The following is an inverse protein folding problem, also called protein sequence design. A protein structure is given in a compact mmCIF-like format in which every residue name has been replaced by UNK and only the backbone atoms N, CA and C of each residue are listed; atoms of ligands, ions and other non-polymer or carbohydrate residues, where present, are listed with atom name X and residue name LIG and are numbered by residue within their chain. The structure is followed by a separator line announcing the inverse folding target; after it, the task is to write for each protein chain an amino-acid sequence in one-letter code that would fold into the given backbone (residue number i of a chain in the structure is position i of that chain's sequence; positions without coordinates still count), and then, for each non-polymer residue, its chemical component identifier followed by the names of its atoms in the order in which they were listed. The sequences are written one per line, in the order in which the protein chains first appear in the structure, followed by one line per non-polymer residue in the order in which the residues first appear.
data_IF_929963503996
#
_entry.id   IF_929963503996
#
_cell.length_a   1.000
_cell.length_b   1.000
_cell.length_c   1.000
_cell.angle_alpha   90.00
_cell.angle_beta   90.00
_cell.angle_gamma   90.00
#
_symmetry.space_group_name_H-M   'P 1'
#
loop_
_entity.id
_entity.type
_entity.pdbx_description
1 polymer ?
#
# COMPACT_ATOMS: atom_id res chain seq x y z
N UNK A 1 7.02 -10.94 5.90
CA UNK A 1 6.57 -11.50 4.33
C UNK A 1 7.00 -10.65 3.37
N UNK A 2 7.00 -11.57 2.24
CA UNK A 2 7.54 -10.49 1.11
C UNK A 2 6.17 -9.43 0.49
N UNK A 3 6.54 -8.60 -0.03
CA UNK A 3 5.62 -7.54 -0.63
C UNK A 3 4.45 -8.30 -1.59
N UNK A 4 3.93 -7.70 -1.56
CA UNK A 4 2.63 -8.63 -2.96
C UNK A 4 2.08 -6.84 -3.64
N UNK A 5 2.77 -6.05 -3.52
CA UNK A 5 2.47 -4.59 -4.48
C UNK A 5 3.56 -4.65 -5.24
N UNK A 6 5.21 -5.15 -5.11
CA UNK A 6 6.42 -4.52 -5.60
C UNK A 6 7.02 -5.75 -5.49
N UNK A 7 7.85 -6.76 -6.05
CA UNK A 7 8.61 -8.18 -5.39
C UNK A 7 9.90 -7.19 -5.34
N UNK A 8 10.63 -6.59 -5.87
CA UNK A 8 11.79 -6.00 -6.23
C UNK A 8 12.07 -4.92 -5.13
N UNK A 9 13.51 -5.47 -4.87
CA UNK A 9 13.62 -4.77 -3.91
C UNK A 9 14.45 -3.16 -4.22
N UNK A 10 13.59 -2.96 -4.94
CA UNK A 10 14.04 -1.11 -5.09
C UNK A 10 12.69 -0.13 -4.43
N UNK A 11 13.34 1.14 -4.51
CA UNK A 11 12.04 2.20 -4.01
C UNK A 11 11.06 2.08 -5.22
N UNK A 12 9.66 2.37 -4.32
CA UNK A 12 8.36 2.28 -5.21
C UNK A 12 8.64 3.24 -6.13
N UNK A 13 8.71 4.42 -5.52
CA UNK A 13 8.54 5.82 -6.79
C UNK A 13 9.63 5.57 -7.53
N UNK A 14 10.84 5.65 -7.61
CA UNK A 14 12.20 6.09 -8.35
C UNK A 14 12.44 4.71 -8.90
N UNK A 15 12.49 3.56 -8.24
CA UNK A 15 13.30 2.72 -8.39
C UNK A 15 14.80 2.11 -8.21
N UNK A 16 15.55 3.45 -7.11
CA UNK A 16 16.73 3.23 -6.58
C UNK A 16 16.65 1.89 -5.50
N UNK A 17 18.20 1.46 -5.66
CA UNK A 17 18.40 0.36 -5.40
C UNK A 17 19.36 -0.02 -4.11
N UNK A 18 19.90 1.79 -3.33
CA UNK A 18 19.87 1.89 -1.91
C UNK A 18 19.48 2.82 -1.32
N UNK A 19 19.67 2.93 -0.14
CA UNK A 19 18.93 3.82 1.14
C UNK A 19 17.70 3.37 0.99
N UNK A 20 17.63 1.82 0.85
CA UNK A 20 16.11 1.60 1.04
C UNK A 20 15.61 1.61 2.05
N UNK A 21 14.29 2.23 2.79
CA UNK A 21 13.64 1.75 3.96
C UNK A 21 12.48 0.91 3.97
N UNK A 22 11.91 -0.17 4.56
CA UNK A 22 10.60 -0.71 4.75
C UNK A 22 9.50 0.16 5.30
N UNK A 23 8.24 0.50 4.28
CA UNK A 23 7.05 1.47 4.78
C UNK A 23 6.06 0.40 4.80
N UNK A 24 5.14 0.68 6.02
CA UNK A 24 4.07 -0.32 5.61
C UNK A 24 3.19 0.55 5.34
N UNK A 25 2.30 0.40 4.07
CA UNK A 25 1.62 1.13 3.09
C UNK A 25 -0.18 1.25 3.99
N UNK A 26 -0.20 0.63 5.24
CA UNK A 26 -1.29 0.82 6.03
C UNK A 26 -0.93 0.96 7.14
N UNK A 27 -1.60 2.09 8.02
CA UNK A 27 -1.32 3.37 9.23
C UNK A 27 -2.06 2.44 10.53
N UNK A 28 -1.57 2.88 11.50
CA UNK A 28 -2.14 2.50 12.80
C UNK A 28 -1.96 1.19 13.54
N UNK A 29 -1.46 1.24 14.43
CA UNK A 29 -1.15 -0.23 15.49
C UNK A 29 -1.62 -1.25 14.79
N UNK A 30 -2.72 -1.41 13.87
CA UNK A 30 -3.38 -2.89 14.26
C UNK A 30 -3.70 -3.08 12.69
N UNK A 31 -3.75 -1.91 11.85
CA UNK A 31 -3.33 -1.93 10.24
C UNK A 31 -1.78 -2.10 10.03
N UNK A 32 -1.15 -1.76 10.87
CA UNK A 32 0.33 -2.43 10.20
C UNK A 32 0.69 -3.58 10.75
N UNK A 33 0.31 -4.41 11.67
CA UNK A 33 0.21 -5.44 11.88
C UNK A 33 -0.54 -6.38 10.76
N UNK A 34 -1.63 -6.15 10.33
CA UNK A 34 -2.26 -6.95 9.27
C UNK A 34 -1.43 -6.76 8.38
N UNK A 35 -1.12 -5.21 7.71
CA UNK A 35 -0.25 -5.33 6.37
C UNK A 35 1.34 -5.87 6.43
N UNK A 36 1.60 -6.16 7.35
CA UNK A 36 3.06 -7.00 7.60
C UNK A 36 2.62 -8.74 7.11
N UNK A 37 1.31 -9.10 7.94
CA UNK A 37 1.09 -10.27 7.54
C UNK A 37 0.54 -10.55 6.19
N UNK A 38 -0.22 -9.27 5.67
CA UNK A 38 -0.61 -9.54 4.48
C UNK A 38 0.57 -9.62 3.29
N UNK A 39 1.68 -8.58 3.58
CA UNK A 39 2.80 -7.80 2.18
C UNK A 39 1.99 -7.16 1.79
N UNK A 40 1.46 -6.00 2.92
CA UNK A 40 1.24 -4.37 2.23
C UNK A 40 2.25 -3.51 3.06
N UNK A 41 3.35 -3.96 1.80
CA UNK A 41 4.66 -3.00 2.53
C UNK A 41 5.28 -2.62 1.27
N UNK A 42 6.38 -1.73 0.94
CA UNK A 42 7.16 -1.18 -0.13
C UNK A 42 8.30 -0.73 0.38
N UNK A 43 9.29 -0.63 -0.46
CA UNK A 43 10.61 -0.07 -0.02
C UNK A 43 10.14 1.30 -0.75
N UNK A 44 10.77 2.56 0.28
CA UNK A 44 10.73 3.66 -0.31
C UNK A 44 12.61 4.12 -0.07
N UNK A 45 13.38 4.82 -1.09
CA UNK A 45 14.42 5.18 -0.78
C UNK A 45 14.15 6.47 0.61
N UNK A 46 15.74 6.96 1.04
CA UNK A 46 15.34 8.11 2.26
C UNK A 46 14.52 8.83 1.74
N UNK A 47 14.89 9.43 0.49
CA UNK A 47 14.71 10.80 -0.29
C UNK A 47 12.69 10.57 -0.45
N UNK A 48 12.65 9.92 -0.80
CA UNK A 48 10.62 9.66 -1.18
C UNK A 48 10.05 9.38 0.35
N UNK A 49 11.20 8.60 1.05
CA UNK A 49 10.46 8.37 2.26
C UNK A 49 10.08 9.49 3.07
N UNK A 50 11.31 10.71 3.40
CA UNK A 50 10.84 12.03 3.88
C UNK A 50 10.01 12.56 2.95
N UNK A 51 10.15 12.64 1.51
CA UNK A 51 9.11 13.23 0.86
C UNK A 51 7.50 13.11 1.55
N UNK A 52 7.44 11.79 1.23
CA UNK A 52 5.57 11.48 2.06
C UNK A 52 5.35 11.81 3.11
N UNK A 53 6.23 12.34 4.15
CA UNK A 53 5.71 12.35 5.72
C UNK A 53 5.88 13.90 5.50
N UNK A 54 6.98 14.84 4.69
CA UNK A 54 7.02 16.12 4.90
C UNK A 54 6.81 16.85 4.26
N UNK A 55 6.46 16.29 2.38
CA UNK A 55 6.49 17.39 1.64
C UNK A 55 4.42 17.64 1.54
N UNK A 56 4.17 18.46 1.00
CA UNK A 56 2.74 18.92 0.19
C UNK A 56 2.65 17.81 -0.33
N UNK A 57 3.59 16.54 -1.07
CA UNK A 57 3.16 15.70 -1.99
C UNK A 57 2.83 14.75 -1.38
N UNK A 58 2.99 14.28 0.19
CA UNK A 58 2.61 13.06 0.59
C UNK A 58 1.42 12.76 0.76
N UNK A 59 0.39 13.60 0.90
CA UNK A 59 -0.85 12.76 0.89
C UNK A 59 -0.99 12.11 -0.13
N UNK A 60 -0.43 12.70 -1.79
CA UNK A 60 -0.81 12.20 -2.59
C UNK A 60 0.15 10.56 -2.72
N UNK A 61 0.83 10.82 -2.44
CA UNK A 61 2.28 9.56 -2.43
C UNK A 61 1.24 7.96 -1.56
N UNK A 62 1.19 8.99 -0.20
CA UNK A 62 0.66 7.86 0.66
C UNK A 62 -0.97 7.48 -0.28
N UNK A 63 -2.01 8.16 -0.68
CA UNK A 63 -2.58 7.53 -1.52
C UNK A 63 -2.52 6.88 -2.27
N UNK A 64 -1.15 6.76 -3.39
CA UNK A 64 -1.08 5.89 -4.61
C UNK A 64 -0.49 4.99 -3.62
N UNK A 65 -0.28 4.37 -2.84
CA UNK A 65 0.69 3.39 -2.12
C UNK A 65 -0.38 2.98 -1.58
N UNK A 66 -1.50 3.51 -1.09
CA UNK A 66 -2.85 2.36 -0.34
C UNK A 66 -3.46 1.88 -1.45
N UNK A 67 -3.62 2.76 -2.66
CA UNK A 67 -4.89 2.19 -3.95
C UNK A 67 -4.24 0.80 -4.59
N UNK A 68 -2.71 0.96 -4.56
CA UNK A 68 -2.21 0.07 -4.82
C UNK A 68 -1.85 -1.19 -3.99
N UNK A 69 -2.02 -0.49 -2.91
CA UNK A 69 -1.96 -1.90 -2.34
C UNK A 69 -3.20 -2.74 -1.77
N UNK A 70 -4.27 -1.88 -1.62
CA UNK A 70 -5.83 -2.34 -1.87
C UNK A 70 -5.69 -3.13 -3.35
N UNK A 71 -5.46 -2.83 -4.32
CA UNK A 71 -5.77 -3.51 -5.66
C UNK A 71 -4.96 -4.90 -5.73
N UNK A 72 -3.50 -4.73 -4.95
CA UNK A 72 -2.66 -5.94 -4.71
C UNK A 72 -3.37 -6.99 -3.68
N UNK A 73 -4.02 -6.54 -3.12
CA UNK A 73 -4.62 -7.52 -1.67
C UNK A 73 -6.18 -8.32 -2.56
N UNK A 74 -6.56 -7.43 -2.96
CA UNK A 74 -7.73 -7.67 -3.55
C UNK A 74 -7.23 -9.31 -5.07
N UNK A 75 -6.69 -8.75 -5.49
CA UNK A 75 -5.86 -9.81 -6.29
C UNK A 75 -5.52 -11.28 -5.99
N UNK A 76 -4.53 -10.51 -4.82
CA UNK A 76 -4.23 -12.06 -4.01
C UNK A 76 -5.37 -12.57 -3.12
N UNK A 77 -6.19 -12.30 -2.54
CA UNK A 77 -6.99 -12.44 -1.35
C UNK A 77 -8.38 -12.55 -1.62
N UNK A 78 -8.67 -11.42 -2.35
CA UNK A 78 -9.81 -11.47 -2.78
C UNK A 78 -11.02 -12.46 -3.21
N UNK A 79 -11.95 -12.77 -2.78
CA UNK A 79 -13.20 -13.77 -3.49
C UNK A 79 -14.28 -13.53 -3.58
N UNK A 80 -14.81 -13.81 -4.89
CA UNK A 80 -15.84 -13.09 -5.39
C UNK A 80 -15.72 -11.70 -6.75
N UNK A 81 -16.85 -11.44 -7.13
CA UNK A 81 -16.79 -10.32 -7.72
C UNK A 81 -16.04 -9.05 -7.09
N UNK A 82 -15.60 -7.93 -7.91
CA UNK A 82 -14.90 -6.80 -7.62
C UNK A 82 -15.64 -5.84 -6.20
N UNK A 83 -16.84 -5.56 -5.80
CA UNK A 83 -17.66 -5.48 -5.03
C UNK A 83 -17.43 -6.17 -4.24
N UNK A 84 -17.57 -7.39 -3.90
CA UNK A 84 -17.17 -8.34 -2.71
C UNK A 84 -16.11 -8.39 -2.20
N UNK A 85 -14.98 -7.57 -2.93
CA UNK A 85 -13.69 -8.17 -2.88
C UNK A 85 -13.27 -6.84 -1.82
N UNK A 86 -13.98 -5.61 -2.55
CA UNK A 86 -14.04 -4.14 -1.95
C UNK A 86 -14.47 -4.25 -0.17
N UNK A 87 -15.38 -4.68 -0.59
CA UNK A 87 -15.98 -5.08 0.54
C UNK A 87 -14.99 -5.63 1.91
N UNK A 88 -14.93 -6.98 1.64
CA UNK A 88 -13.20 -7.45 2.29
C UNK A 88 -12.87 -6.98 2.95
N UNK A 89 -11.68 -5.98 1.90
CA UNK A 89 -10.78 -5.16 2.29
C UNK A 89 -11.15 -4.46 3.02
N UNK A 90 -12.35 -3.37 3.45
CA UNK A 90 -12.68 -2.65 3.91
C UNK A 90 -13.19 -2.90 5.69
N UNK A 91 -13.66 -4.25 5.52
CA UNK A 91 -13.73 -4.93 6.75
C UNK A 91 -12.46 -5.18 7.28
N UNK A 92 -11.18 -5.43 6.73
CA UNK A 92 -10.19 -5.93 7.38
C UNK A 92 -9.83 -4.59 8.34
N UNK A 93 -9.48 -3.48 6.68
CA UNK A 93 -8.62 -2.48 7.06
C UNK A 93 -9.49 -1.28 7.67
N UNK A 94 -10.60 -1.02 7.60
CA UNK A 94 -11.71 -0.16 8.00
C UNK A 94 -11.95 0.70 7.02
N UNK A 95 -11.15 0.79 6.15
CA UNK A 95 -11.70 1.77 4.72
C UNK A 95 -10.97 1.42 3.37
N UNK A 96 -11.66 1.87 2.56
CA UNK A 96 -11.45 1.85 1.24
C UNK A 96 -10.45 3.14 0.30
N UNK A 97 -9.90 2.38 -0.44
CA UNK A 97 -8.66 3.81 -0.83
C UNK A 97 -9.15 3.77 -2.77
N UNK A 98 -9.75 2.71 -3.10
CA UNK A 98 -9.82 2.83 -4.49
C UNK A 98 -10.89 3.07 -4.90
N UNK A 99 -11.38 3.87 -6.08
CA UNK A 99 -11.97 4.49 -6.49
C UNK A 99 -13.67 4.07 -7.62
N UNK A 100 -14.64 3.50 -7.14
CA UNK A 100 -15.26 2.82 -8.08
C UNK A 100 -16.13 3.51 -8.96
N UNK A 101 -16.10 4.90 -8.11
CA UNK A 101 -17.47 5.90 -8.99
C UNK A 101 -16.94 6.47 -10.51
N UNK A 102 -15.39 6.33 -10.47
CA UNK A 102 -14.97 6.73 -11.96
C UNK A 102 -14.60 5.93 -12.93
N UNK A 103 -15.57 5.02 -13.00
CA UNK A 103 -15.79 3.99 -13.69
C UNK A 103 -16.65 4.73 -15.26
#
# INVERSE_FOLDING_TARGET
MKSIIKSARCCFFCGAETNLELHHVMHGTANRRLADADGLTVYLCSRHHRELHDSKNGADMDNALKRAGEYAWIKKYGKGNMEQCIAQFRQRYGKNYLDLEDE
#
